data_IF_690206978167
#
_entry.id   IF_690206978167
#
_cell.length_a   1.000
_cell.length_b   1.000
_cell.length_c   1.000
_cell.angle_alpha   90.00
_cell.angle_beta   90.00
_cell.angle_gamma   90.00
#
_symmetry.space_group_name_H-M   'P 1'
#
loop_
_entity.id
_entity.type
_entity.pdbx_description
1 polymer ?
#
# COMPACT_ATOMS: atom_id res chain seq x y z
N UNK A 1 58.34 43.73 -3.31
CA UNK A 1 59.57 44.21 -4.43
C UNK A 1 59.55 43.04 -5.50
N UNK A 2 58.91 43.87 -6.58
CA UNK A 2 58.92 45.32 -7.33
C UNK A 2 57.59 45.28 -8.44
N UNK A 3 56.94 46.45 -8.31
CA UNK A 3 56.87 47.59 -9.01
C UNK A 3 57.15 47.53 -10.01
N UNK A 4 56.19 48.13 -11.25
CA UNK A 4 56.76 49.32 -12.46
C UNK A 4 56.25 48.46 -13.82
N UNK A 5 54.86 49.06 -14.32
CA UNK A 5 54.91 50.21 -14.86
C UNK A 5 55.80 50.35 -15.94
N UNK A 6 55.69 49.92 -17.33
CA UNK A 6 55.92 50.63 -18.32
C UNK A 6 54.99 51.55 -19.15
N UNK A 7 54.91 52.95 -19.34
CA UNK A 7 54.40 53.66 -20.25
C UNK A 7 54.45 53.38 -21.41
N UNK A 8 54.19 54.28 -22.60
CA UNK A 8 54.63 55.55 -23.34
C UNK A 8 53.22 55.43 -24.83
N UNK A 9 52.66 56.74 -24.06
CA UNK A 9 52.57 57.92 -25.00
C UNK A 9 52.37 58.18 -26.34
N UNK A 10 51.32 58.86 -27.09
CA UNK A 10 52.22 60.13 -27.63
C UNK A 10 50.55 60.82 -28.34
N UNK A 11 50.55 62.12 -27.72
CA UNK A 11 49.59 62.89 -28.57
C UNK A 11 49.29 62.83 -30.20
N UNK A 12 48.64 63.37 -30.63
CA UNK A 12 48.24 65.11 -31.38
C UNK A 12 46.68 65.16 -31.62
N UNK A 13 46.36 66.79 -30.99
CA UNK A 13 45.45 67.74 -31.30
C UNK A 13 45.57 68.25 -32.49
N UNK A 14 44.64 68.06 -33.54
CA UNK A 14 44.53 69.68 -34.02
C UNK A 14 43.64 69.74 -35.40
N UNK A 15 42.91 70.67 -34.75
CA UNK A 15 41.83 72.04 -35.35
C UNK A 15 40.68 71.74 -35.96
N UNK A 16 39.51 71.81 -35.67
CA UNK A 16 39.34 73.50 -35.75
C UNK A 16 39.36 74.42 -37.03
N UNK A 17 38.19 73.98 -37.49
CA UNK A 17 37.43 75.12 -37.98
C UNK A 17 36.15 74.53 -39.65
N UNK A 18 34.72 74.93 -39.35
CA UNK A 18 34.28 75.27 -40.25
C UNK A 18 32.91 75.25 -39.16
N UNK A 19 32.61 76.34 -38.64
CA UNK A 19 31.35 77.44 -38.67
C UNK A 19 30.55 77.57 -39.81
N UNK A 20 29.09 77.86 -39.22
CA UNK A 20 28.15 78.76 -39.86
C UNK A 20 27.18 77.97 -40.24
N UNK A 21 26.16 77.55 -38.87
CA UNK A 21 24.81 78.18 -39.10
C UNK A 21 23.79 77.74 -39.93
N UNK A 22 22.63 76.90 -39.05
CA UNK A 22 21.61 77.12 -39.97
C UNK A 22 20.30 77.08 -38.59
N UNK A 23 19.54 78.21 -38.51
CA UNK A 23 18.44 78.46 -37.52
C UNK A 23 17.29 78.05 -37.70
N UNK A 24 16.32 77.31 -36.55
CA UNK A 24 14.83 77.18 -36.50
C UNK A 24 14.42 76.01 -37.34
N UNK A 25 13.53 74.90 -36.64
CA UNK A 25 12.16 75.42 -36.32
C UNK A 25 11.61 74.68 -35.02
N UNK A 26 10.43 75.54 -34.20
CA UNK A 26 10.14 75.06 -33.48
C UNK A 26 9.22 74.11 -34.12
N UNK A 27 8.56 72.54 -33.21
CA UNK A 27 7.16 72.22 -33.16
C UNK A 27 7.57 71.16 -32.07
N UNK A 28 6.11 70.85 -31.35
CA UNK A 28 5.49 69.41 -31.79
C UNK A 28 6.58 68.16 -30.94
N UNK A 29 6.28 68.22 -29.75
CA UNK A 29 6.11 67.79 -28.48
C UNK A 29 4.52 67.50 -28.32
N UNK A 30 4.31 65.98 -28.54
CA UNK A 30 2.72 65.12 -28.17
C UNK A 30 2.11 64.91 -29.39
N UNK A 31 1.18 63.86 -29.61
CA UNK A 31 0.95 62.97 -28.45
C UNK A 31 1.45 61.60 -28.98
N UNK A 32 1.62 60.24 -28.88
CA UNK A 32 1.60 58.82 -29.24
C UNK A 32 0.10 58.47 -29.53
N UNK A 33 0.68 57.99 -30.60
CA UNK A 33 -0.45 57.62 -30.99
C UNK A 33 -1.22 55.90 -30.47
N UNK A 34 -2.58 56.18 -29.79
CA UNK A 34 -3.37 54.65 -29.63
C UNK A 34 -3.52 53.20 -30.66
N UNK A 35 -2.64 52.68 -30.53
CA UNK A 35 -3.70 51.46 -31.38
C UNK A 35 -3.05 50.75 -32.50
N UNK A 36 -1.43 50.19 -33.17
CA UNK A 36 -1.12 49.66 -33.55
C UNK A 36 -0.51 48.11 -33.15
N UNK A 37 -1.72 47.28 -32.81
CA UNK A 37 -1.46 45.83 -32.21
C UNK A 37 -0.11 45.37 -33.31
N UNK A 38 1.37 45.45 -32.51
CA UNK A 38 1.72 44.95 -33.05
C UNK A 38 2.39 43.01 -33.44
N UNK A 39 1.41 42.64 -34.58
CA UNK A 39 1.40 41.27 -35.40
C UNK A 39 2.71 40.69 -34.26
N UNK A 40 3.46 41.10 -34.25
CA UNK A 40 4.67 40.07 -33.72
C UNK A 40 4.63 39.48 -32.15
N UNK A 41 3.83 40.96 -31.16
CA UNK A 41 3.37 40.54 -30.40
C UNK A 41 2.14 39.96 -29.86
N UNK A 42 1.31 40.00 -30.99
CA UNK A 42 -0.30 38.88 -30.83
C UNK A 42 0.38 37.85 -31.25
N UNK A 43 1.43 37.43 -32.20
CA UNK A 43 1.98 35.99 -32.51
C UNK A 43 2.85 35.50 -31.27
N UNK A 44 3.47 36.51 -30.32
CA UNK A 44 4.34 36.06 -29.22
C UNK A 44 3.54 35.82 -28.15
N UNK A 45 2.67 36.61 -27.95
CA UNK A 45 1.03 36.09 -27.16
C UNK A 45 0.85 34.60 -26.74
N UNK A 46 0.26 34.34 -28.58
CA UNK A 46 -0.64 32.88 -28.77
C UNK A 46 0.33 32.19 -28.38
N UNK A 47 2.22 32.31 -28.83
CA UNK A 47 2.94 30.80 -28.87
C UNK A 47 2.77 30.82 -26.92
N UNK A 48 3.46 32.06 -26.30
CA UNK A 48 3.33 31.62 -24.94
C UNK A 48 2.10 30.99 -24.19
N UNK A 49 0.77 30.93 -24.72
CA UNK A 49 -0.59 30.92 -24.36
C UNK A 49 -0.76 28.98 -24.73
N UNK A 50 0.10 29.56 -25.81
CA UNK A 50 -0.45 27.76 -26.33
C UNK A 50 0.91 27.01 -25.84
N UNK A 51 2.25 27.40 -25.49
CA UNK A 51 3.06 26.47 -24.41
C UNK A 51 2.72 26.35 -22.96
N UNK A 52 1.93 27.61 -22.23
CA UNK A 52 1.58 27.48 -20.93
C UNK A 52 0.41 26.75 -21.11
N UNK A 53 -0.68 26.37 -21.78
CA UNK A 53 -1.63 25.27 -21.84
C UNK A 53 -1.24 23.91 -22.07
N UNK A 54 -0.35 23.79 -23.11
CA UNK A 54 0.60 22.25 -22.91
C UNK A 54 0.83 21.67 -22.06
N UNK A 55 1.95 23.07 -21.16
CA UNK A 55 2.51 22.58 -19.71
C UNK A 55 1.48 22.51 -18.51
N UNK A 56 0.75 23.14 -18.72
CA UNK A 56 -0.41 22.72 -17.70
C UNK A 56 -1.42 21.95 -17.99
N UNK A 57 -1.99 21.19 -18.88
CA UNK A 57 -2.59 20.23 -20.03
C UNK A 57 -1.21 18.71 -19.30
N UNK A 58 -0.39 18.69 -19.76
CA UNK A 58 1.12 17.93 -19.35
C UNK A 58 0.89 18.07 -17.69
N UNK A 59 0.77 18.78 -17.28
CA UNK A 59 1.30 18.71 -15.57
C UNK A 59 -0.20 17.94 -15.05
N UNK A 60 -1.23 18.56 -15.66
CA UNK A 60 -2.72 18.03 -15.30
C UNK A 60 -2.92 16.57 -15.46
N UNK A 61 -2.81 16.01 -16.33
CA UNK A 61 -2.79 14.78 -17.19
C UNK A 61 -1.82 13.80 -16.07
N UNK A 62 -0.20 14.08 -15.84
CA UNK A 62 0.71 13.29 -14.77
C UNK A 62 -0.02 13.44 -13.57
N UNK A 63 -0.68 14.41 -13.11
CA UNK A 63 -1.38 13.94 -11.90
C UNK A 63 -2.27 12.95 -11.67
N UNK A 64 -3.23 13.25 -12.55
CA UNK A 64 -4.77 12.30 -13.05
C UNK A 64 -4.10 11.04 -13.00
N UNK A 65 -3.04 11.00 -13.83
CA UNK A 65 -2.27 9.16 -13.92
C UNK A 65 -1.46 8.79 -12.47
N UNK A 66 -0.98 9.75 -12.16
CA UNK A 66 0.09 9.20 -10.93
C UNK A 66 -1.31 8.74 -9.34
N UNK A 67 -2.06 9.54 -9.74
CA UNK A 67 -2.95 9.02 -8.77
C UNK A 67 -4.10 8.19 -8.48
N UNK A 68 -4.26 7.71 -9.93
CA UNK A 68 -4.84 6.50 -10.44
C UNK A 68 -4.25 5.38 -10.01
N UNK A 69 -2.73 5.12 -10.68
CA UNK A 69 -1.88 4.26 -10.16
C UNK A 69 -1.18 3.89 -8.75
N UNK A 70 -1.31 5.21 -7.93
CA UNK A 70 -0.78 4.97 -6.43
C UNK A 70 -2.34 4.40 -5.51
N UNK A 71 -3.48 4.56 -5.90
CA UNK A 71 -4.48 4.10 -5.29
C UNK A 71 -4.67 2.69 -5.83
N UNK A 72 -4.61 2.39 -7.24
CA UNK A 72 -4.30 0.92 -7.22
C UNK A 72 -3.21 0.50 -6.99
N UNK A 73 -2.23 0.58 -6.85
CA UNK A 73 -1.11 -0.32 -5.99
C UNK A 73 -0.87 -0.15 -4.06
N UNK A 74 -1.24 0.78 -3.91
CA UNK A 74 -1.77 0.81 -2.11
C UNK A 74 -3.22 -0.16 -2.32
N UNK A 75 -4.31 -0.22 -2.81
CA UNK A 75 -5.40 -1.17 -2.70
C UNK A 75 -4.70 -3.02 -3.08
N UNK A 76 -3.76 -3.01 -4.43
CA UNK A 76 -3.80 -4.52 -4.22
C UNK A 76 -2.24 -4.71 -3.46
N UNK A 77 -1.88 -3.98 -2.65
CA UNK A 77 -0.67 -4.31 -1.93
C UNK A 77 -1.56 -4.59 -0.05
N UNK A 78 -2.15 -3.84 -0.09
CA UNK A 78 -3.12 -4.33 0.90
C UNK A 78 -3.73 -5.07 0.77
N UNK A 79 -4.72 -5.54 -0.44
CA UNK A 79 -5.55 -6.55 -0.34
C UNK A 79 -4.39 -8.27 -0.38
N UNK A 80 -3.05 -8.09 -1.31
CA UNK A 80 -2.12 -9.47 -1.08
C UNK A 80 -1.56 -9.12 0.96
N UNK A 81 -1.44 -8.53 1.30
CA UNK A 81 -1.18 -8.18 2.40
C UNK A 81 -2.10 -9.25 2.91
N UNK A 82 -3.92 -8.77 3.26
CA UNK A 82 -4.66 -10.00 3.98
C UNK A 82 -4.82 -11.14 3.30
N UNK A 83 -4.67 -11.52 2.03
CA UNK A 83 -4.48 -12.97 1.10
C UNK A 83 -3.07 -13.47 2.07
N UNK A 84 -2.07 -12.75 2.26
CA UNK A 84 -1.37 -13.85 2.85
C UNK A 84 -1.31 -13.97 4.43
N UNK A 85 -1.91 -13.26 4.94
CA UNK A 85 -2.36 -13.30 6.50
C UNK A 85 -3.18 -14.58 6.56
N UNK A 86 -4.32 -14.79 5.47
CA UNK A 86 -5.12 -15.80 5.57
C UNK A 86 -5.04 -17.17 5.18
N UNK A 87 -3.78 -17.10 4.08
CA UNK A 87 -3.04 -18.28 3.84
C UNK A 87 -2.14 -19.01 5.39
N UNK A 88 -1.57 -17.97 5.69
CA UNK A 88 -0.64 -18.06 6.78
C UNK A 88 -1.10 -18.32 8.13
N UNK A 89 -2.32 -18.46 8.15
CA UNK A 89 -3.27 -18.79 9.48
C UNK A 89 -4.08 -20.47 8.79
N UNK A 90 -4.60 -20.44 7.81
CA UNK A 90 -4.98 -21.61 6.73
C UNK A 90 -3.57 -22.27 7.09
N UNK A 91 -2.22 -21.92 7.24
CA UNK A 91 -1.15 -22.74 7.06
C UNK A 91 -1.00 -23.39 8.89
N UNK A 92 -1.19 -22.46 9.29
CA UNK A 92 -1.18 -22.76 11.36
C UNK A 92 -2.17 -23.95 11.34
N UNK A 93 -3.17 -23.16 11.12
CA UNK A 93 -4.48 -24.67 11.15
C UNK A 93 -4.32 -25.78 10.45
N UNK A 94 -3.37 -26.33 9.41
CA UNK A 94 -2.93 -27.40 9.12
C UNK A 94 -1.74 -28.14 9.37
N UNK A 95 -0.96 -27.00 10.01
CA UNK A 95 0.48 -27.83 10.82
C UNK A 95 -0.32 -28.64 12.55
N UNK A 96 -1.23 -27.77 12.32
CA UNK A 96 -2.12 -27.99 14.09
C UNK A 96 -2.53 -29.43 13.92
N UNK A 97 -3.61 -29.66 12.44
CA UNK A 97 -4.15 -30.46 12.19
C UNK A 97 -2.88 -31.88 11.99
N UNK A 98 -1.79 -31.33 11.33
CA UNK A 98 -0.67 -32.64 11.44
C UNK A 98 -0.21 -33.07 13.00
N UNK A 99 0.12 -31.70 13.70
CA UNK A 99 0.38 -31.91 15.02
C UNK A 99 -0.16 -33.27 16.66
N UNK A 100 -1.91 -33.00 15.78
CA UNK A 100 -2.69 -33.90 16.24
C UNK A 100 -2.26 -35.23 15.63
N UNK A 101 -2.85 -35.38 14.29
CA UNK A 101 -2.48 -36.74 13.61
C UNK A 101 -0.93 -37.25 14.43
N UNK A 102 -0.77 -37.02 14.28
CA UNK A 102 0.97 -37.19 15.09
C UNK A 102 0.84 -37.78 16.39
N UNK A 103 0.31 -36.57 17.11
CA UNK A 103 0.02 -37.17 18.71
C UNK A 103 -1.14 -38.14 18.53
N UNK A 104 -1.92 -38.56 17.86
CA UNK A 104 -2.92 -39.63 18.37
C UNK A 104 -2.20 -40.74 17.86
N UNK A 105 -1.55 -41.11 16.36
CA UNK A 105 -0.69 -42.22 15.98
C UNK A 105 0.33 -42.42 17.44
N UNK A 106 0.80 -41.79 18.27
CA UNK A 106 1.98 -41.90 18.90
C UNK A 106 1.37 -42.47 20.10
N UNK A 107 0.18 -42.32 20.91
CA UNK A 107 -0.36 -41.73 22.03
C UNK A 107 -1.85 -42.95 22.01
N UNK A 108 -2.18 -43.20 20.87
CA UNK A 108 -3.82 -43.41 20.39
C UNK A 108 -4.85 -42.72 21.06
N UNK A 109 -4.85 -41.78 21.14
CA UNK A 109 -5.98 -40.56 21.95
C UNK A 109 -5.65 -39.45 21.06
N UNK A 110 -6.35 -38.71 21.25
CA UNK A 110 -6.61 -37.39 20.48
C UNK A 110 -5.88 -36.52 21.91
N UNK A 111 -4.98 -35.07 21.50
CA UNK A 111 -4.95 -34.35 22.82
C UNK A 111 -5.90 -33.85 23.72
N UNK A 112 -5.69 -33.77 25.37
CA UNK A 112 -7.14 -33.18 25.99
C UNK A 112 -6.93 -31.58 25.74
N UNK A 113 -6.07 -31.13 25.15
CA UNK A 113 -6.02 -29.75 24.93
C UNK A 113 -5.38 -29.18 24.09
N UNK A 114 -4.87 -27.88 23.69
CA UNK A 114 -4.13 -28.11 22.38
C UNK A 114 -2.59 -27.13 23.12
N UNK A 115 -2.31 -26.63 25.00
CA UNK A 115 -1.49 -26.70 25.23
C UNK A 115 -0.76 -28.50 25.63
N UNK A 116 -1.44 -29.32 25.88
CA UNK A 116 -0.61 -31.08 25.42
C UNK A 116 0.09 -30.97 24.52
N UNK A 117 -0.62 -30.58 23.27
CA UNK A 117 -0.08 -30.95 21.77
C UNK A 117 1.01 -29.24 21.84
N UNK A 118 1.44 -28.31 22.40
CA UNK A 118 2.51 -27.39 22.65
C UNK A 118 3.62 -28.13 23.05
N UNK A 119 3.28 -28.45 24.32
CA UNK A 119 4.01 -29.20 25.19
C UNK A 119 4.71 -30.47 24.74
N UNK A 120 3.89 -31.38 23.83
CA UNK A 120 4.42 -32.25 23.31
C UNK A 120 5.11 -31.97 22.11
N UNK A 121 5.02 -31.11 21.18
CA UNK A 121 5.64 -30.55 20.01
C UNK A 121 7.05 -29.58 20.39
N UNK A 122 6.86 -29.25 21.42
CA UNK A 122 8.20 -28.07 22.14
C UNK A 122 7.53 -26.47 21.46
N UNK A 123 6.52 -26.15 20.81
CA UNK A 123 6.55 -24.78 20.09
C UNK A 123 4.86 -24.49 20.83
N UNK A 124 4.97 -23.90 21.28
CA UNK A 124 3.26 -22.83 21.82
C UNK A 124 3.23 -21.64 20.70
N UNK A 125 4.01 -21.46 19.27
CA UNK A 125 3.72 -20.86 18.17
C UNK A 125 2.28 -21.04 17.42
N UNK A 126 2.35 -22.36 17.68
CA UNK A 126 1.12 -23.27 16.93
C UNK A 126 -0.29 -22.52 17.18
N UNK A 127 -0.28 -22.16 18.62
CA UNK A 127 -1.69 -22.05 19.52
C UNK A 127 -2.41 -20.46 18.98
N UNK A 128 -1.69 -19.60 18.03
CA UNK A 128 -1.83 -18.53 17.98
C UNK A 128 -1.92 -17.99 16.34
N UNK A 129 -2.83 -17.57 16.06
CA UNK A 129 -3.50 -16.71 14.45
C UNK A 129 -1.82 -16.15 14.58
N UNK A 130 -1.46 -15.89 13.23
CA UNK A 130 -0.66 -14.43 13.06
C UNK A 130 -1.36 -13.32 12.62
N UNK A 131 -2.48 -13.14 12.21
CA UNK A 131 -3.67 -12.35 11.74
C UNK A 131 -4.06 -11.60 13.35
N UNK A 132 -4.28 -10.84 13.27
CA UNK A 132 -5.01 -9.66 14.13
C UNK A 132 -3.99 -10.02 15.77
N UNK A 133 -5.07 -9.35 16.59
CA UNK A 133 -4.74 -9.10 18.22
C UNK A 133 -3.75 -10.43 18.64
N UNK A 134 -3.13 -11.88 18.01
CA UNK A 134 -2.56 -12.67 18.06
C UNK A 134 -3.62 -14.10 18.92
N UNK A 135 -4.54 -14.21 18.40
CA UNK A 135 -5.74 -14.66 18.99
C UNK A 135 -5.37 -16.43 19.57
N UNK A 136 -5.68 -17.05 20.76
CA UNK A 136 -5.39 -18.31 20.74
C UNK A 136 -6.42 -19.01 19.73
N UNK A 137 -6.19 -19.73 19.28
CA UNK A 137 -7.15 -21.23 18.28
C UNK A 137 -8.10 -21.76 19.88
N UNK A 138 -9.46 -22.25 19.20
CA UNK A 138 -9.91 -22.99 20.51
C UNK A 138 -10.13 -24.49 20.03
N UNK A 139 -9.83 -25.38 20.72
CA UNK A 139 -9.85 -26.83 20.34
C UNK A 139 -11.03 -27.05 21.39
N UNK A 140 -11.40 -28.03 20.48
CA UNK A 140 -13.23 -28.84 20.91
C UNK A 140 -12.61 -30.73 21.53
N UNK A 141 -12.16 -29.97 22.68
CA UNK A 141 -11.62 -32.29 23.09
C UNK A 141 -12.55 -33.09 23.47
N UNK A 142 -12.24 -34.47 23.54
CA UNK A 142 -13.83 -35.22 23.45
C UNK A 142 -14.05 -36.45 22.02
N UNK A 143 -13.65 -35.47 21.25
CA UNK A 143 -13.18 -36.34 20.06
C UNK A 143 -12.70 -37.55 20.00
N UNK A 144 -12.84 -38.56 18.85
CA UNK A 144 -12.41 -39.92 18.47
C UNK A 144 -12.54 -39.92 16.93
N UNK A 145 -11.27 -40.92 16.27
CA UNK A 145 -11.45 -41.03 14.89
C UNK A 145 -12.43 -41.73 14.37
N UNK A 146 -13.57 -42.03 15.09
CA UNK A 146 -14.81 -43.07 14.10
C UNK A 146 -15.83 -41.53 14.47
N UNK A 147 -15.81 -40.62 14.93
CA UNK A 147 -16.43 -39.46 14.62
C UNK A 147 -16.97 -39.21 13.65
N UNK A 148 -17.71 -38.51 13.54
CA UNK A 148 -18.28 -37.66 12.03
C UNK A 148 -16.88 -36.68 11.34
N UNK A 149 -16.24 -37.29 10.77
CA UNK A 149 -15.02 -36.43 9.25
C UNK A 149 -15.36 -34.00 9.66
N UNK A 150 -16.87 -34.10 9.41
CA UNK A 150 -17.06 -32.83 9.52
C UNK A 150 -16.93 -31.90 10.55
N UNK A 151 -17.01 -33.19 11.76
CA UNK A 151 -16.65 -31.92 13.04
C UNK A 151 -15.54 -31.34 13.20
N UNK A 152 -16.02 -29.93 14.19
CA UNK A 152 -15.11 -28.39 13.90
C UNK A 152 -14.18 -29.12 15.21
N UNK A 153 -12.88 -29.27 14.99
CA UNK A 153 -11.59 -29.88 16.02
C UNK A 153 -10.92 -28.47 16.28
N UNK A 154 -10.90 -27.75 15.40
CA UNK A 154 -10.12 -26.50 16.00
C UNK A 154 -10.68 -25.00 15.30
N UNK A 155 -11.08 -24.03 15.83
CA UNK A 155 -11.09 -23.24 15.08
C UNK A 155 -10.73 -21.91 16.14
N UNK A 156 -10.82 -20.76 14.87
CA UNK A 156 -10.57 -19.36 15.26
C UNK A 156 -11.92 -18.39 16.44
N UNK A 157 -11.38 -17.92 17.13
CA UNK A 157 -12.79 -17.89 18.15
C UNK A 157 -13.59 -16.03 16.76
N UNK A 158 -12.58 -15.33 16.38
CA UNK A 158 -13.32 -14.19 15.76
C UNK A 158 -13.04 -14.00 14.17
N UNK A 159 -13.94 -13.56 13.46
CA UNK A 159 -14.01 -13.65 11.56
C UNK A 159 -12.81 -12.93 11.22
N UNK A 160 -11.75 -12.88 11.16
CA UNK A 160 -10.21 -12.46 10.83
C UNK A 160 -9.85 -12.32 9.60
N UNK A 161 -10.81 -13.13 9.45
CA UNK A 161 -10.50 -13.42 7.09
C UNK A 161 -11.86 -12.89 6.72
N UNK A 162 -11.88 -11.46 6.04
CA UNK A 162 -12.76 -10.97 5.48
C UNK A 162 -14.51 -11.30 5.92
N UNK A 163 -14.18 -11.12 7.34
CA UNK A 163 -15.43 -11.92 8.03
C UNK A 163 -15.88 -12.77 8.75
N UNK A 164 -14.76 -13.92 8.23
CA UNK A 164 -15.15 -15.09 8.36
C UNK A 164 -13.89 -16.11 9.36
N UNK A 165 -14.43 -17.24 10.00
CA UNK A 165 -13.72 -17.62 11.26
C UNK A 165 -12.82 -18.79 10.08
N UNK A 166 -11.26 -19.07 10.62
CA UNK A 166 -10.66 -20.49 10.16
C UNK A 166 -10.89 -21.48 10.77
N UNK A 167 -11.32 -22.55 10.40
CA UNK A 167 -11.85 -23.89 10.95
C UNK A 167 -11.06 -25.19 10.88
N UNK A 168 -10.58 -25.85 11.39
CA UNK A 168 -10.33 -27.24 11.02
C UNK A 168 -10.91 -28.09 11.32
N UNK A 169 -11.23 -29.32 10.24
CA UNK A 169 -12.51 -30.02 10.87
C UNK A 169 -11.43 -31.38 10.93
N UNK A 170 -12.09 -32.57 11.89
CA UNK A 170 -11.65 -33.47 12.15
C UNK A 170 -10.93 -34.91 11.19
N UNK A 171 -11.47 -34.29 9.71
CA UNK A 171 -10.85 -35.26 8.85
C UNK A 171 -9.83 -34.18 8.05
N UNK A 172 -9.15 -33.34 9.00
CA UNK A 172 -7.91 -32.87 8.69
C UNK A 172 -8.16 -31.33 7.43
N UNK A 173 -9.29 -31.36 7.28
CA UNK A 173 -9.72 -30.44 5.84
C UNK A 173 -10.05 -29.01 6.82
N UNK A 174 -9.25 -27.88 6.35
CA UNK A 174 -9.17 -26.12 6.44
C UNK A 174 -10.58 -25.75 6.06
N UNK A 175 -11.56 -25.31 6.27
CA UNK A 175 -13.26 -24.38 5.66
C UNK A 175 -12.04 -23.05 6.53
N UNK A 176 -13.17 -22.10 5.88
CA UNK A 176 -12.98 -20.40 6.18
C UNK A 176 -14.95 -20.38 6.26
N UNK A 177 -15.45 -20.20 7.58
CA UNK A 177 -16.89 -20.32 7.62
C UNK A 177 -16.88 -18.91 8.16
N UNK A 178 -18.03 -18.36 7.61
CA UNK A 178 -18.86 -17.30 8.40
C UNK A 178 -19.46 -17.45 10.34
N UNK A 179 -19.75 -16.33 11.18
CA UNK A 179 -19.95 -16.48 11.83
C UNK A 179 -21.14 -17.43 12.47
N UNK A 180 -22.09 -17.39 11.45
CA UNK A 180 -23.42 -18.23 11.70
C UNK A 180 -23.49 -19.75 10.94
N UNK A 181 -22.42 -19.70 10.22
CA UNK A 181 -21.74 -21.08 9.31
C UNK A 181 -21.22 -21.76 10.79
N UNK A 182 -20.37 -20.91 11.47
CA UNK A 182 -19.06 -21.54 12.62
C UNK A 182 -20.58 -22.07 13.87
N UNK A 183 -21.24 -20.81 14.25
CA UNK A 183 -22.22 -21.45 14.93
C UNK A 183 -23.34 -22.92 15.00
N UNK A 184 -23.66 -22.96 13.99
CA UNK A 184 -24.39 -24.38 12.85
C UNK A 184 -23.36 -25.16 13.32
N UNK A 185 -21.75 -25.22 12.92
CA UNK A 185 -20.93 -26.28 12.82
C UNK A 185 -20.76 -26.46 14.49
N UNK A 186 -20.63 -25.60 15.38
CA UNK A 186 -19.92 -26.06 16.58
C UNK A 186 -21.21 -26.36 17.58
N UNK A 187 -22.95 -26.56 16.73
CA UNK A 187 -23.52 -27.04 17.62
C UNK A 187 -24.02 -28.40 17.24
N UNK A 188 -23.98 -28.98 16.29
CA UNK A 188 -23.98 -30.41 15.63
C UNK A 188 -22.27 -30.87 15.93
N UNK A 189 -21.04 -30.55 16.39
CA UNK A 189 -20.42 -31.35 16.69
C UNK A 189 -20.15 -31.48 18.00
N UNK A 190 -20.89 -30.23 18.91
CA UNK A 190 -21.40 -30.58 20.08
C UNK A 190 -22.24 -31.89 20.95
N UNK A 191 -23.50 -32.03 20.06
CA UNK A 191 -24.45 -33.00 19.48
C UNK A 191 -23.82 -34.23 19.69
N UNK A 192 -22.70 -34.44 18.80
CA UNK A 192 -21.74 -35.85 18.93
C UNK A 192 -20.85 -35.89 19.72
N UNK A 193 -20.48 -35.25 20.73
CA UNK A 193 -19.35 -35.59 21.81
C UNK A 193 -20.39 -36.20 22.90
N UNK A 194 -19.54 -36.79 23.55
CA UNK A 194 -19.93 -37.97 24.46
C UNK A 194 -20.20 -36.86 25.72
N UNK A 195 -21.45 -37.14 26.20
CA UNK A 195 -21.79 -36.36 27.75
C UNK A 195 -20.77 -36.37 28.26
N UNK A 196 -19.58 -35.59 28.60
CA UNK A 196 -18.70 -35.59 29.72
C UNK A 196 -19.82 -35.73 30.91
N UNK A 197 -19.41 -36.91 31.64
CA UNK A 197 -19.87 -36.84 32.79
C UNK A 197 -19.28 -36.03 34.30
N UNK A 198 -19.79 -34.46 34.05
CA UNK A 198 -19.45 -33.77 34.90
C UNK A 198 -20.30 -34.45 36.56
#
# INVERSE_FOLDING_TARGET
>A
MDIGEHAHVVKRDSDLRHQVGQRRSRMGRWPARPGEIDFRGLVNLFVILLFVGLFGFGIWWVIKSLGEAGQQYTDAMVQTKYNAETVECQNTLHVIGQNIQMYTLTNETFPDSLETLAEWTGDSRILRCPAGDHQSYIYIPGQRPDMRGENVLVYEKEPVHDGKCGVLLLNGRNLLLSPQELQIALTQTRRQLPKQNQ
#
